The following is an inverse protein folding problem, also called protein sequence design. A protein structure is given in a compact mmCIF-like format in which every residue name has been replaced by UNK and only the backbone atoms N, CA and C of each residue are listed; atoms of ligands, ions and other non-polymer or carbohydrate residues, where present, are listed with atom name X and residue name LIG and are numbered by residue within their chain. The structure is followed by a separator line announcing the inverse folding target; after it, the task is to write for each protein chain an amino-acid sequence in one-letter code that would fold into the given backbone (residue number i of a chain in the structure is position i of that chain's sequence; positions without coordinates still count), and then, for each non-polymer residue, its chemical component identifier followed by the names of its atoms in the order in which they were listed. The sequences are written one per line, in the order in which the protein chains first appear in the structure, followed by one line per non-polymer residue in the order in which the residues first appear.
data_IF_456798372363
#
_entry.id   IF_456798372363
#
_cell.length_a   1.000
_cell.length_b   1.000
_cell.length_c   1.000
_cell.angle_alpha   90.00
_cell.angle_beta   90.00
_cell.angle_gamma   90.00
#
_symmetry.space_group_name_H-M   'P 1'
#
loop_
_entity.id
_entity.type
_entity.pdbx_description
1 polymer ?
#
# COMPACT_ATOMS: atom_id res chain seq x y z
N UNK A 1 45.56 12.88 -24.28
CA UNK A 1 44.17 12.95 -23.29
C UNK A 1 43.17 12.96 -24.00
N UNK A 2 42.46 11.34 -23.80
CA UNK A 2 41.40 10.87 -24.23
C UNK A 2 40.42 10.50 -22.94
N UNK A 3 38.98 10.71 -22.82
CA UNK A 3 38.13 10.91 -22.06
C UNK A 3 38.00 9.40 -22.02
N UNK A 4 38.07 8.72 -20.89
CA UNK A 4 37.32 7.89 -20.74
C UNK A 4 35.71 7.87 -20.22
N UNK A 5 35.05 6.52 -21.34
CA UNK A 5 33.96 6.26 -21.73
C UNK A 5 33.89 5.13 -20.40
N UNK A 6 33.20 5.81 -19.22
CA UNK A 6 32.57 5.21 -18.43
C UNK A 6 31.26 4.26 -18.82
N UNK A 7 31.21 3.44 -19.18
CA UNK A 7 30.42 2.27 -18.54
C UNK A 7 28.64 2.97 -18.20
N UNK A 8 27.59 2.19 -18.75
CA UNK A 8 26.25 2.41 -17.95
C UNK A 8 25.94 1.16 -19.17
N UNK A 9 26.63 -0.17 -19.60
CA UNK A 9 25.29 -0.90 -19.63
C UNK A 9 25.35 -2.06 -18.73
N UNK A 10 24.41 -1.51 -17.81
CA UNK A 10 23.55 -2.03 -16.16
C UNK A 10 22.11 -2.17 -16.82
N UNK A 11 22.28 -3.54 -17.33
CA UNK A 11 21.00 -4.65 -17.07
C UNK A 11 21.03 -4.78 -15.75
N UNK A 12 19.57 -3.91 -15.51
CA UNK A 12 18.35 -3.61 -14.47
C UNK A 12 17.54 -4.55 -13.72
N UNK A 13 17.81 -5.89 -14.80
CA UNK A 13 16.63 -7.19 -14.46
C UNK A 13 16.90 -7.41 -13.15
N UNK A 14 17.28 -7.07 -12.29
CA UNK A 14 17.06 -8.10 -10.66
C UNK A 14 15.89 -6.63 -10.23
N UNK A 15 14.53 -7.71 -10.64
CA UNK A 15 13.26 -7.27 -9.75
C UNK A 15 13.37 -7.16 -8.45
N UNK A 16 13.35 -5.61 -8.28
CA UNK A 16 13.08 -5.37 -6.64
C UNK A 16 12.76 -6.55 -5.72
N UNK A 17 13.16 -6.78 -4.83
CA UNK A 17 12.17 -7.75 -3.45
C UNK A 17 11.38 -6.80 -3.08
N UNK A 18 11.16 -5.98 -3.24
CA UNK A 18 10.17 -4.92 -2.41
C UNK A 18 9.07 -4.49 -3.80
N UNK A 19 8.92 -5.47 -4.52
CA UNK A 19 7.88 -5.52 -6.20
C UNK A 19 6.01 -5.02 -5.91
N UNK A 20 6.02 -6.06 -4.58
CA UNK A 20 4.71 -6.09 -4.02
C UNK A 20 4.32 -5.16 -3.22
N UNK A 21 4.76 -4.60 -2.62
CA UNK A 21 4.79 -3.37 -1.41
C UNK A 21 5.10 -1.82 -2.43
N UNK A 22 5.83 -1.95 -3.23
CA UNK A 22 5.73 -0.68 -4.21
C UNK A 22 4.57 -0.65 -5.66
N UNK A 23 4.38 -1.83 -5.65
CA UNK A 23 3.35 -1.75 -6.63
C UNK A 23 1.40 -1.42 -5.74
N UNK A 24 1.84 -1.74 -4.45
CA UNK A 24 0.66 -1.78 -3.87
C UNK A 24 0.71 -0.26 -2.79
N UNK A 25 1.75 0.23 -3.12
CA UNK A 25 1.67 1.78 -2.08
C UNK A 25 1.06 2.46 -3.74
N UNK A 26 2.01 2.58 -4.57
CA UNK A 26 1.19 2.71 -5.61
C UNK A 26 0.13 3.32 -6.00
N UNK A 27 -0.62 1.57 -6.50
CA UNK A 27 -2.12 1.23 -6.79
C UNK A 27 -2.84 2.16 -5.69
N UNK A 28 -2.21 1.85 -4.67
CA UNK A 28 -3.56 2.68 -3.52
C UNK A 28 -3.79 4.04 -3.53
N UNK A 29 -2.21 4.99 -3.68
CA UNK A 29 -2.32 6.66 -4.05
C UNK A 29 -3.14 6.37 -5.50
N UNK A 30 -2.67 5.75 -6.30
CA UNK A 30 -3.77 6.08 -8.05
C UNK A 30 -4.85 5.86 -7.44
N UNK A 31 -5.78 4.89 -6.79
CA UNK A 31 -6.56 4.47 -6.55
C UNK A 31 -7.70 6.03 -5.70
N UNK A 32 -6.77 6.48 -4.78
CA UNK A 32 -7.56 7.10 -3.74
C UNK A 32 -7.47 8.74 -4.51
N UNK A 33 -6.18 9.02 -5.18
CA UNK A 33 -6.87 9.96 -5.96
C UNK A 33 -7.67 10.05 -6.82
N UNK A 34 -8.12 8.92 -7.43
CA UNK A 34 -9.19 8.54 -8.67
C UNK A 34 -10.68 9.04 -7.81
N UNK A 35 -10.97 8.55 -6.80
CA UNK A 35 -11.87 8.46 -5.98
C UNK A 35 -11.96 10.27 -5.24
N UNK A 36 -11.12 11.07 -5.04
CA UNK A 36 -11.36 12.20 -4.77
C UNK A 36 -11.40 13.57 -5.80
N UNK A 37 -10.51 12.95 -7.00
CA UNK A 37 -10.98 13.93 -8.06
C UNK A 37 -11.28 13.85 -9.37
N UNK A 38 -11.31 12.52 -9.62
CA UNK A 38 -12.37 11.36 -10.98
C UNK A 38 -11.66 11.46 -12.07
N UNK A 39 -9.92 11.69 -11.92
CA UNK A 39 -8.99 11.87 -13.22
C UNK A 39 -9.27 10.57 -13.17
N UNK A 40 -9.32 10.22 -14.69
CA UNK A 40 -8.99 9.45 -15.76
C UNK A 40 -7.57 8.55 -15.66
N UNK A 41 -6.42 9.95 -15.54
CA UNK A 41 -4.83 9.38 -15.60
C UNK A 41 -4.45 8.73 -14.96
N UNK A 42 -4.68 8.56 -13.23
CA UNK A 42 -4.21 7.76 -12.16
C UNK A 42 -4.70 6.40 -12.70
N UNK A 43 -5.76 6.17 -13.27
CA UNK A 43 -6.41 4.91 -13.57
C UNK A 43 -5.98 4.44 -14.73
N UNK A 44 -5.39 5.05 -15.65
CA UNK A 44 -4.76 4.83 -16.95
C UNK A 44 -2.99 4.67 -16.27
N UNK A 45 -2.62 5.07 -15.30
CA UNK A 45 -1.09 5.09 -15.19
C UNK A 45 -1.18 3.72 -14.45
N UNK A 46 -2.13 3.63 -13.15
CA UNK A 46 -1.62 1.97 -12.46
C UNK A 46 -2.30 0.85 -13.36
N UNK A 47 -3.12 1.31 -14.37
CA UNK A 47 -3.77 -0.19 -15.63
C UNK A 47 -2.11 -0.58 -16.35
N UNK A 48 -1.69 0.70 -17.05
CA UNK A 48 -0.33 0.36 -17.94
C UNK A 48 0.71 0.03 -17.27
N UNK A 49 0.95 0.16 -15.81
CA UNK A 49 1.82 -0.15 -14.97
C UNK A 49 1.89 -2.02 -14.49
N UNK A 50 0.59 -1.66 -13.94
CA UNK A 50 0.47 -3.74 -13.80
C UNK A 50 0.25 -3.95 -15.20
N UNK A 51 -0.51 -3.75 -15.98
CA UNK A 51 -0.34 -4.61 -17.12
C UNK A 51 0.86 -5.21 -18.04
N UNK A 52 1.58 -3.61 -17.46
CA UNK A 52 3.24 -4.34 -18.10
C UNK A 52 3.95 -5.16 -17.51
N UNK A 53 3.14 -5.88 -16.38
CA UNK A 53 4.31 -6.77 -15.52
C UNK A 53 3.68 -7.80 -15.07
N UNK A 54 2.20 -8.12 -15.48
CA UNK A 54 1.29 -9.47 -15.45
C UNK A 54 0.19 -9.55 -16.92
N UNK A 55 0.57 -8.77 -17.21
CA UNK A 55 -1.01 -8.75 -18.40
C UNK A 55 -1.86 -8.44 -18.24
N UNK A 56 -3.17 -8.42 -19.20
CA UNK A 56 -4.44 -7.84 -18.72
C UNK A 56 -5.22 -8.33 -18.01
N UNK A 57 -5.14 -10.54 -18.12
CA UNK A 57 -6.22 -11.14 -17.60
C UNK A 57 -5.54 -11.07 -15.90
N UNK A 58 -4.08 -11.15 -15.71
CA UNK A 58 -3.40 -11.22 -14.66
C UNK A 58 -3.98 -9.92 -13.54
N UNK A 59 -3.85 -8.60 -14.51
CA UNK A 59 -4.24 -7.13 -13.54
C UNK A 59 -5.21 -7.13 -13.34
N UNK A 60 -6.46 -7.47 -14.25
CA UNK A 60 -7.93 -6.74 -13.28
C UNK A 60 -7.98 -7.40 -12.74
N UNK A 61 -8.44 -8.92 -12.40
CA UNK A 61 -8.57 -9.22 -10.96
C UNK A 61 -8.01 -8.44 -9.50
N UNK A 62 -6.64 -8.19 -9.82
CA UNK A 62 -5.76 -7.50 -8.92
C UNK A 62 -6.38 -5.78 -8.49
N UNK A 63 -6.37 -5.44 -9.92
CA UNK A 63 -7.13 -3.82 -9.61
C UNK A 63 -8.41 -3.99 -9.06
N UNK A 64 -9.62 -4.97 -9.65
CA UNK A 64 -10.75 -4.79 -9.06
C UNK A 64 -10.96 -4.87 -7.60
N UNK A 65 -10.31 -6.14 -6.99
CA UNK A 65 -9.81 -6.51 -5.68
C UNK A 65 -9.37 -5.18 -5.08
N UNK A 66 -8.46 -3.83 -5.49
CA UNK A 66 -7.77 -3.11 -4.89
C UNK A 66 -8.60 -1.96 -4.95
N UNK A 67 -9.20 -2.01 -6.36
CA UNK A 67 -10.39 -0.84 -6.04
C UNK A 67 -11.69 -1.16 -4.85
N UNK A 68 -12.07 -2.45 -4.55
CA UNK A 68 -13.17 -2.42 -4.24
C UNK A 68 -12.53 -2.67 -2.41
N UNK A 69 -10.96 -3.18 -2.31
CA UNK A 69 -10.51 -2.98 -0.91
C UNK A 69 -10.45 -1.35 -0.34
N UNK A 70 -9.89 -0.14 -1.72
CA UNK A 70 -9.86 1.16 -0.81
C UNK A 70 -11.41 1.71 -0.69
N UNK A 71 -11.92 1.26 -1.70
CA UNK A 71 -13.67 1.77 -1.29
C UNK A 71 -14.47 1.59 0.00
N UNK A 72 -14.14 0.29 0.83
CA UNK A 72 -14.31 0.03 1.87
C UNK A 72 -13.49 0.65 2.73
N UNK A 73 -12.18 0.59 2.73
CA UNK A 73 -11.04 1.28 3.35
C UNK A 73 -12.04 2.88 3.85
N UNK A 74 -11.96 3.40 2.67
CA UNK A 74 -12.97 4.83 2.70
C UNK A 74 -13.93 5.00 3.86
N UNK A 75 -14.88 3.66 3.66
CA UNK A 75 -16.49 3.70 4.38
C UNK A 75 -16.10 3.80 6.00
N UNK A 76 -15.16 2.87 6.55
CA UNK A 76 -14.79 2.30 7.35
C UNK A 76 -13.26 2.95 8.24
N UNK A 77 -12.64 3.94 7.85
CA UNK A 77 -11.52 4.31 7.91
C UNK A 77 -11.88 5.62 9.68
N UNK A 78 -11.03 5.36 10.55
CA UNK A 78 -11.87 5.88 11.83
C UNK A 78 -11.41 7.54 11.72
N UNK A 79 -9.97 7.57 11.49
CA UNK A 79 -9.39 9.11 11.34
C UNK A 79 -8.15 8.73 10.17
N UNK A 80 -8.72 8.98 9.38
CA UNK A 80 -7.63 8.55 7.56
C UNK A 80 -6.54 9.98 7.88
N UNK A 81 -5.26 9.69 7.93
CA UNK A 81 -4.44 10.70 8.01
C UNK A 81 -3.79 10.98 6.63
N UNK A 82 -4.73 10.27 5.29
CA UNK A 82 -4.52 11.12 3.51
C UNK A 82 -3.16 9.68 3.40
N UNK A 83 -3.10 10.43 2.33
CA UNK A 83 -2.06 9.69 0.85
C UNK A 83 -1.08 10.62 0.94
N UNK A 84 0.30 10.09 0.78
CA UNK A 84 1.02 11.11 -0.19
C UNK A 84 0.99 10.94 -1.45
N UNK A 85 1.35 12.33 -2.25
CA UNK A 85 1.72 12.33 -3.52
C UNK A 85 2.40 11.41 -4.41
N UNK A 86 2.21 10.74 -5.09
CA UNK A 86 2.17 9.66 -5.79
C UNK A 86 3.82 9.84 -5.87
N UNK A 87 4.34 10.70 -6.06
CA UNK A 87 6.52 9.99 -6.23
C UNK A 87 6.94 10.39 -5.01
N UNK A 88 5.98 10.57 -3.96
CA UNK A 88 6.60 11.11 -2.49
C UNK A 88 7.41 9.54 -1.87
N UNK A 89 8.64 9.76 -1.62
CA UNK A 89 9.20 8.50 -1.12
C UNK A 89 8.59 7.82 0.37
N UNK A 90 8.24 8.89 1.27
CA UNK A 90 7.61 8.94 2.38
C UNK A 90 6.54 8.25 2.42
N UNK A 91 6.14 7.49 3.26
CA UNK A 91 4.65 6.54 3.35
C UNK A 91 4.01 6.87 4.77
N UNK A 92 2.50 7.25 4.29
CA UNK A 92 1.79 7.53 5.70
C UNK A 92 1.41 6.85 6.32
N UNK A 93 1.25 7.08 7.53
CA UNK A 93 0.45 6.11 8.65
C UNK A 93 -0.42 4.98 7.64
N UNK A 94 -2.05 5.25 7.01
CA UNK A 94 -2.31 4.75 6.72
C UNK A 94 -1.87 3.92 5.61
N UNK A 95 -1.02 4.36 4.47
CA UNK A 95 -0.66 3.43 3.80
C UNK A 95 0.22 2.22 4.33
N UNK A 96 0.98 2.56 5.78
CA UNK A 96 1.62 1.21 6.16
C UNK A 96 0.65 0.15 6.79
N UNK A 97 -0.29 1.36 7.65
CA UNK A 97 -1.65 0.12 8.05
C UNK A 97 -2.16 -0.72 6.77
N UNK A 98 -2.32 -0.07 5.90
CA UNK A 98 -3.01 -1.19 4.97
C UNK A 98 -2.24 -1.94 3.87
N UNK A 99 -0.84 -1.81 3.73
CA UNK A 99 -0.07 -2.68 3.92
C UNK A 99 0.79 -3.74 4.73
N UNK A 100 0.73 -3.47 6.08
CA UNK A 100 0.81 -4.60 7.28
C UNK A 100 -0.33 -5.29 7.22
N UNK A 101 -1.66 -5.16 6.94
CA UNK A 101 -2.90 -5.52 7.10
C UNK A 101 -2.24 -6.95 5.99
N UNK A 102 -2.12 -6.14 4.51
CA UNK A 102 -1.58 -7.24 3.47
C UNK A 102 -1.09 -8.00 3.82
N UNK A 103 0.37 -7.69 4.88
CA UNK A 103 1.25 -8.29 4.95
C UNK A 103 0.87 -9.64 5.76
N UNK A 104 0.42 -9.12 6.96
CA UNK A 104 -0.10 -10.16 7.61
C UNK A 104 -1.12 -11.47 7.36
N UNK A 105 -2.37 -10.80 6.36
CA UNK A 105 -3.03 -12.19 5.86
C UNK A 105 -2.24 -12.85 4.68
N UNK A 106 -1.30 -12.05 4.36
CA UNK A 106 -0.65 -13.45 3.57
C UNK A 106 0.35 -14.26 4.38
N UNK A 107 0.72 -13.78 5.36
CA UNK A 107 1.75 -14.81 6.07
C UNK A 107 0.52 -15.75 7.80
N UNK A 108 -0.76 -15.33 7.38
CA UNK A 108 -1.70 -15.58 8.99
C UNK A 108 -1.14 -15.36 9.77
N UNK A 109 -0.79 -14.39 10.17
CA UNK A 109 -0.50 -13.43 11.22
C UNK A 109 -1.58 -12.85 12.66
N UNK A 110 -2.26 -13.47 12.84
CA UNK A 110 -4.04 -12.86 13.09
C UNK A 110 -3.54 -12.10 14.11
N UNK A 111 -2.21 -12.41 14.61
CA UNK A 111 -1.89 -10.56 16.23
C UNK A 111 -1.60 -9.29 15.17
N UNK A 112 -1.04 -9.55 14.11
CA UNK A 112 -0.75 -8.51 13.40
C UNK A 112 -1.81 -7.11 12.69
N UNK A 113 -2.65 -8.47 11.97
CA UNK A 113 -3.91 -8.18 11.34
C UNK A 113 -5.28 -7.83 12.18
N UNK A 114 -5.43 -8.73 13.27
CA UNK A 114 -6.12 -7.81 14.39
C UNK A 114 -5.78 -6.24 14.74
N UNK A 115 -4.18 -6.06 14.77
CA UNK A 115 -4.26 -4.54 15.17
C UNK A 115 -3.99 -3.85 14.54
N UNK A 116 -3.44 -4.00 12.97
CA UNK A 116 -4.05 -2.86 12.08
C UNK A 116 -5.37 -2.69 12.04
N UNK A 117 -6.44 -3.64 12.19
CA UNK A 117 -8.07 -3.48 11.96
C UNK A 117 -8.49 -2.73 12.65
N UNK A 118 -8.08 -2.46 13.98
CA UNK A 118 -8.51 -1.57 15.33
C UNK A 118 -8.07 -0.31 14.71
N UNK A 119 -6.63 0.03 14.15
CA UNK A 119 -5.78 1.39 13.68
C UNK A 119 -6.47 1.91 13.08
N UNK A 120 -6.88 0.91 11.63
CA UNK A 120 -7.57 1.36 10.85
C UNK A 120 -9.07 1.49 10.64
N UNK A 121 -10.29 1.29 11.32
CA UNK A 121 -11.71 0.79 11.26
C UNK A 121 -12.42 1.00 12.39
N UNK A 122 -13.45 1.34 12.55
CA UNK A 122 -14.37 1.31 13.25
C UNK A 122 -14.98 0.04 13.37
N UNK A 123 -15.24 -0.13 15.09
CA UNK A 123 -15.42 -1.67 15.25
C UNK A 123 -16.73 -2.19 14.16
N UNK A 124 -17.58 -1.85 13.82
CA UNK A 124 -18.49 -2.07 12.84
C UNK A 124 -17.97 -2.54 11.42
N UNK A 125 -16.97 -2.06 10.66
CA UNK A 125 -16.43 -1.84 9.86
C UNK A 125 -15.13 -3.08 9.75
N UNK A 126 -14.73 -3.45 10.79
CA UNK A 126 -13.56 -4.63 10.77
C UNK A 126 -13.76 -5.38 10.07
N UNK A 127 -15.43 -6.62 9.84
CA UNK A 127 -15.25 -7.57 8.91
C UNK A 127 -15.39 -7.43 7.64
N UNK A 128 -16.21 -6.40 7.00
CA UNK A 128 -16.23 -6.04 5.75
C UNK A 128 -14.52 -5.38 5.13
N UNK A 129 -14.09 -4.65 6.09
CA UNK A 129 -12.35 -4.54 5.46
C UNK A 129 -11.63 -5.76 5.46
N UNK A 130 -11.85 -6.73 6.51
CA UNK A 130 -10.88 -7.60 6.24
C UNK A 130 -10.94 -8.39 5.01
N UNK A 131 -12.87 -8.63 4.36
CA UNK A 131 -13.03 -9.65 4.27
C UNK A 131 -12.64 -8.95 2.86
N UNK A 132 -12.34 -7.56 2.61
CA UNK A 132 -11.79 -6.66 0.50
C UNK A 132 -10.28 -7.26 0.75
N UNK A 133 -9.81 -7.02 2.37
CA UNK A 133 -8.36 -7.01 2.14
C UNK A 133 -7.69 -8.43 2.30
N UNK A 134 -8.52 -9.58 2.47
CA UNK A 134 -7.91 -10.73 2.24
C UNK A 134 -8.50 -11.20 0.52
N UNK A 135 -9.30 -10.58 0.05
CA UNK A 135 -9.19 -11.14 -1.27
C UNK A 135 -7.89 -9.93 -2.00
N UNK A 136 -7.43 -8.88 -1.37
CA UNK A 136 -6.95 -8.41 -2.03
C UNK A 136 -5.41 -8.83 -1.80
N UNK A 137 -5.12 -9.31 -0.93
CA UNK A 137 -3.96 -10.55 -0.73
C UNK A 137 -3.62 -11.74 -1.11
N UNK A 138 -4.88 -12.30 -1.23
CA UNK A 138 -4.84 -13.32 -2.15
C UNK A 138 -4.70 -13.26 -4.19
N UNK A 139 -5.15 -12.21 -4.35
CA UNK A 139 -4.69 -11.72 -5.80
C UNK A 139 -3.03 -11.47 -5.95
N UNK A 140 -2.63 -10.82 -5.09
CA UNK A 140 -1.46 -10.66 -5.40
C UNK A 140 -0.80 -11.85 -4.72
N UNK A 141 -1.29 -12.85 -3.72
CA UNK A 141 -0.25 -14.23 -4.08
C UNK A 141 -0.82 -14.85 -5.36
N UNK A 142 -1.67 -14.94 -6.18
CA UNK A 142 -2.04 -15.41 -7.46
C UNK A 142 -1.14 -14.80 -8.39
N UNK A 143 -0.25 -13.93 -8.61
CA UNK A 143 0.71 -13.42 -8.94
C UNK A 143 1.96 -13.21 -8.90
N UNK A 144 2.18 -14.86 -7.62
CA UNK A 144 3.19 -14.95 -7.00
C UNK A 144 4.28 -13.45 -6.15
N UNK A 145 2.92 -12.41 -6.13
CA UNK A 145 3.71 -11.12 -5.28
C UNK A 145 3.00 -11.32 -3.88
N UNK A 146 4.36 -11.78 -3.11
CA UNK A 146 4.43 -11.75 -1.99
C UNK A 146 4.87 -10.44 -0.73
N UNK A 147 4.64 -10.31 0.09
CA UNK A 147 4.39 -8.88 0.88
C UNK A 147 5.47 -9.68 1.91
N UNK A 148 6.63 -8.92 2.51
CA UNK A 148 7.58 -8.80 3.20
C UNK A 148 6.79 -8.95 4.97
N UNK A 149 7.18 -9.90 6.06
CA UNK A 149 6.46 -9.80 6.68
C UNK A 149 7.02 -8.99 7.45
N UNK A 150 5.42 -8.54 8.17
CA UNK A 150 5.71 -7.31 9.16
C UNK A 150 4.89 -7.70 10.39
N UNK A 151 5.91 -7.74 11.13
CA UNK A 151 5.02 -8.40 12.63
C UNK A 151 4.35 -7.07 13.46
N UNK A 152 3.69 -7.60 14.72
CA UNK A 152 2.48 -6.61 15.47
C UNK A 152 3.62 -5.14 16.40
N UNK A 153 4.62 -6.15 16.71
CA UNK A 153 6.12 -5.30 16.87
C UNK A 153 6.30 -4.11 16.21
N UNK A 154 6.54 -4.14 14.93
CA UNK A 154 6.90 -3.07 13.64
C UNK A 154 5.23 -2.43 13.56
N UNK A 155 4.55 -2.76 13.47
CA UNK A 155 3.05 -1.88 13.40
C UNK A 155 3.47 -0.88 14.50
N UNK A 156 3.30 -1.62 16.47
CA UNK A 156 3.46 -0.53 17.40
C UNK A 156 4.36 0.30 17.57
N UNK A 157 6.02 -0.30 16.62
CA UNK A 157 6.87 0.78 16.75
C UNK A 157 7.10 1.96 16.08
N UNK A 158 6.27 1.66 14.72
CA UNK A 158 6.04 2.63 13.62
C UNK A 158 4.70 3.89 13.81
N UNK A 159 3.55 3.31 14.86
CA UNK A 159 3.04 3.92 15.58
C UNK A 159 2.88 4.66 16.39
N UNK A 160 4.16 4.33 17.67
CA UNK A 160 4.77 5.40 18.39
C UNK A 160 5.24 6.48 17.80
N UNK A 161 6.00 6.09 16.82
CA UNK A 161 6.97 6.38 16.55
C UNK A 161 5.68 8.08 15.66
N UNK A 162 5.22 8.02 14.84
CA UNK A 162 4.20 8.50 14.10
C UNK A 162 3.25 9.24 14.61
N UNK A 163 2.95 9.01 15.82
CA UNK A 163 2.16 9.62 17.15
C UNK A 163 3.25 10.73 17.70
N UNK A 164 4.09 10.61 18.33
CA UNK A 164 5.33 11.53 18.74
C UNK A 164 5.68 12.29 18.14
N UNK A 165 5.57 12.30 16.70
CA UNK A 165 6.05 12.95 15.53
C UNK A 165 4.30 14.29 15.36
N UNK A 166 3.42 13.46 15.52
CA UNK A 166 2.15 14.09 15.04
C UNK A 166 2.26 15.31 16.77
N UNK A 167 2.47 14.65 18.24
CA UNK A 167 2.00 15.41 19.17
C UNK A 167 3.09 16.42 19.49
N UNK A 168 4.36 16.59 18.54
CA UNK A 168 5.72 17.38 18.66
C UNK A 168 5.10 18.04 17.50
N UNK A 169 4.32 18.37 16.38
CA UNK A 169 4.39 19.26 15.57
C UNK A 169 2.87 19.73 16.01
N UNK A 170 2.20 19.44 16.82
CA UNK A 170 1.00 20.06 17.26
C UNK A 170 1.58 20.95 18.67
N UNK A 171 2.57 20.48 19.23
CA UNK A 171 3.05 21.38 20.60
C UNK A 171 4.17 22.67 19.82
N UNK A 172 4.35 22.79 18.47
CA UNK A 172 4.97 23.65 18.09
C UNK A 172 4.15 24.49 17.16
N UNK A 173 3.06 24.57 17.15
CA UNK A 173 1.48 25.27 16.57
C UNK A 173 1.09 26.11 17.51
N UNK A 174 1.75 26.22 18.80
CA UNK A 174 1.07 27.01 20.12
C UNK A 174 2.38 27.46 20.90
#
# INVERSE_FOLDING_TARGET
MSANTLDETGNRDTKSPYLAEQLFVFGLRCVQNGFDDSYLMQWRDVWNRYTGLFGADGSRPLLDALWNFVRVYRCHAKNPTGYHCLECPCMARDEYLLMALISALQHQDETCAAKCLREIARGAGWWELETHAWQLAAEYLSLRQRFFPISASDVDMTLQTTDALRDAKDATLH
#
